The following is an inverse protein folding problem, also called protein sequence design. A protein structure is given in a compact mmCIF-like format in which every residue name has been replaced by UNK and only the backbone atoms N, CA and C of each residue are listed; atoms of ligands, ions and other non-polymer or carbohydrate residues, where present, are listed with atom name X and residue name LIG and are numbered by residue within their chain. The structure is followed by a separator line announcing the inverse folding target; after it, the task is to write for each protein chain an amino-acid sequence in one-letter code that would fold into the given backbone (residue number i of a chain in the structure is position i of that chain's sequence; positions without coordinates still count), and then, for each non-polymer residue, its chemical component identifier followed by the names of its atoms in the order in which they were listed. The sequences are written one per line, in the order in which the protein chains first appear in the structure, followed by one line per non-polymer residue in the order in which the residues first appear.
data_IF_118256234368
#
_entry.id   IF_118256234368
#
_cell.length_a   1.000
_cell.length_b   1.000
_cell.length_c   1.000
_cell.angle_alpha   90.00
_cell.angle_beta   90.00
_cell.angle_gamma   90.00
#
_symmetry.space_group_name_H-M   'P 1'
#
loop_
_entity.id
_entity.type
_entity.pdbx_description
1 polymer ?
#
# COMPACT_ATOMS: atom_id res chain seq x y z
N UNK A 1 -3.10 -9.46 41.01
CA UNK A 1 -3.35 -8.75 39.29
C UNK A 1 -3.14 -9.31 38.07
N UNK A 2 -3.86 -9.62 37.46
CA UNK A 2 -4.03 -10.19 35.91
C UNK A 2 -3.82 -9.41 34.94
N UNK A 3 -2.81 -8.79 34.49
CA UNK A 3 -2.69 -7.80 32.95
C UNK A 3 -3.21 -8.89 32.39
N UNK A 4 -4.28 -8.55 32.34
CA UNK A 4 -5.25 -8.73 30.62
C UNK A 4 -4.60 -8.11 29.52
N UNK A 5 -3.24 -9.18 28.89
CA UNK A 5 -2.71 -9.05 27.50
C UNK A 5 -4.44 -8.18 26.22
N UNK A 6 -3.88 -6.95 26.31
CA UNK A 6 -4.82 -6.24 25.40
C UNK A 6 -4.88 -7.26 23.78
N UNK A 7 -5.97 -7.75 23.40
CA UNK A 7 -5.99 -8.63 21.92
C UNK A 7 -5.37 -7.30 21.62
N UNK A 8 -4.11 -8.04 20.55
CA UNK A 8 -2.99 -7.54 19.79
C UNK A 8 -4.07 -7.42 18.49
N UNK A 9 -4.92 -6.26 18.27
CA UNK A 9 -4.79 -6.53 16.84
C UNK A 9 -4.77 -7.83 15.55
N UNK A 10 -5.49 -8.14 14.90
CA UNK A 10 -5.30 -9.76 13.81
C UNK A 10 -3.95 -9.51 13.14
N UNK A 11 -4.08 -8.08 12.66
CA UNK A 11 -3.25 -8.07 11.46
C UNK A 11 -1.99 -7.90 12.01
N UNK A 12 -2.08 -7.11 13.33
CA UNK A 12 -0.61 -7.23 13.81
C UNK A 12 0.30 -8.48 14.76
N UNK A 13 -0.27 -9.68 14.16
CA UNK A 13 -0.23 -11.15 14.39
C UNK A 13 0.51 -11.68 13.16
N UNK A 14 -0.18 -11.18 11.92
CA UNK A 14 0.17 -11.89 10.43
C UNK A 14 1.91 -11.78 10.32
N UNK A 15 2.07 -12.79 10.11
CA UNK A 15 3.83 -12.91 10.35
C UNK A 15 4.30 -12.55 8.60
N UNK A 16 4.89 -11.67 8.39
CA UNK A 16 6.02 -11.29 6.53
C UNK A 16 7.30 -11.34 6.71
N UNK A 17 7.94 -11.81 6.02
CA UNK A 17 9.32 -12.23 5.75
C UNK A 17 9.88 -11.38 4.27
N UNK A 18 11.14 -12.17 4.42
CA UNK A 18 11.49 -11.83 2.43
C UNK A 18 11.10 -12.80 1.54
N UNK A 19 10.70 -13.49 2.11
CA UNK A 19 10.02 -15.03 1.23
C UNK A 19 8.49 -14.72 1.17
N UNK A 20 7.87 -13.58 1.76
CA UNK A 20 7.00 -13.39 1.30
C UNK A 20 6.34 -12.63 0.25
N UNK A 21 5.33 -12.83 -0.95
CA UNK A 21 5.35 -12.60 -2.23
C UNK A 21 5.28 -11.10 -2.31
N UNK A 22 5.43 -10.55 -3.11
CA UNK A 22 5.64 -8.91 -2.96
C UNK A 22 3.86 -8.31 -3.28
N UNK A 23 3.73 -9.15 -3.89
CA UNK A 23 1.75 -9.05 -4.20
C UNK A 23 0.79 -8.98 -2.85
N UNK A 24 1.59 -10.03 -2.04
CA UNK A 24 0.55 -9.97 -0.76
C UNK A 24 0.93 -9.34 -0.09
N UNK A 25 2.66 -8.55 0.22
CA UNK A 25 2.83 -7.80 1.06
C UNK A 25 2.11 -6.42 0.78
N UNK A 26 2.45 -6.14 -0.50
CA UNK A 26 1.54 -5.02 -0.86
C UNK A 26 -0.07 -4.80 -0.73
N UNK A 27 -0.22 -6.08 -0.58
CA UNK A 27 -2.22 -6.03 -0.37
C UNK A 27 -1.99 -5.73 1.30
N UNK A 28 -0.73 -6.66 1.76
CA UNK A 28 -0.87 -6.43 3.43
C UNK A 28 -0.67 -4.68 4.23
N UNK A 29 0.52 -4.19 3.05
CA UNK A 29 0.56 -2.60 3.45
C UNK A 29 -0.46 -1.92 3.02
N UNK A 30 -1.56 -2.12 2.19
CA UNK A 30 -3.11 -1.07 2.64
C UNK A 30 -3.75 -1.72 3.13
N UNK A 31 -4.22 -2.50 3.84
CA UNK A 31 -4.55 -2.81 4.67
C UNK A 31 -4.24 -2.61 6.61
N UNK A 32 -2.85 -2.17 6.56
CA UNK A 32 -2.04 -1.71 7.23
C UNK A 32 -1.95 -0.16 7.50
N UNK A 33 -2.43 0.14 6.27
CA UNK A 33 -2.62 1.74 6.41
C UNK A 33 -3.76 2.10 5.94
N UNK A 34 -5.10 1.58 6.02
CA UNK A 34 -6.31 1.77 6.22
C UNK A 34 -6.85 1.48 7.68
N UNK A 35 -6.31 0.88 7.90
CA UNK A 35 -6.80 0.52 10.04
C UNK A 35 -5.75 1.88 10.42
N UNK A 36 -4.89 1.93 10.20
CA UNK A 36 -3.80 3.33 10.80
C UNK A 36 -5.10 4.46 10.77
N UNK A 37 -5.59 4.79 9.58
CA UNK A 37 -6.04 6.15 9.15
C UNK A 37 -7.39 5.86 9.67
N UNK A 38 -7.92 4.86 10.20
CA UNK A 38 -9.52 4.90 11.24
C UNK A 38 -8.75 4.77 12.72
N UNK A 39 -7.45 3.98 12.95
CA UNK A 39 -7.55 3.96 13.97
C UNK A 39 -7.20 5.07 15.49
N UNK A 40 -8.21 4.98 16.04
CA UNK A 40 -8.07 6.52 17.36
C UNK A 40 -6.93 6.01 18.61
N UNK A 41 -6.43 4.95 18.39
CA UNK A 41 -5.73 4.16 19.80
C UNK A 41 -4.00 5.12 19.43
N UNK A 42 -3.44 5.73 20.11
CA UNK A 42 -2.23 6.15 19.70
C UNK A 42 -1.35 4.82 19.68
N UNK A 43 -0.91 4.15 20.77
CA UNK A 43 -0.27 3.02 21.15
C UNK A 43 -0.76 1.93 19.82
N UNK A 44 -1.27 1.94 18.88
CA UNK A 44 -1.83 1.10 18.01
C UNK A 44 -1.77 1.61 16.81
N UNK A 45 -1.83 3.23 16.38
CA UNK A 45 -1.93 3.76 15.74
C UNK A 45 0.24 3.56 15.40
N UNK A 46 1.11 3.63 16.37
CA UNK A 46 2.29 3.40 16.47
C UNK A 46 2.63 2.19 15.76
N UNK A 47 2.23 1.12 16.79
CA UNK A 47 2.54 -0.13 16.84
C UNK A 47 2.51 0.01 15.24
N UNK A 48 1.12 -0.14 14.16
CA UNK A 48 0.66 -0.34 12.98
C UNK A 48 1.70 0.60 11.67
N UNK A 49 1.90 1.76 12.25
CA UNK A 49 3.13 2.56 11.47
C UNK A 49 4.45 1.79 11.83
N UNK A 50 4.92 1.20 12.59
CA UNK A 50 6.03 0.39 12.86
C UNK A 50 5.93 -0.86 11.86
N UNK A 51 5.15 -1.37 11.83
CA UNK A 51 4.67 -3.04 10.58
C UNK A 51 4.35 -2.42 9.61
N UNK A 52 4.03 -1.37 9.11
CA UNK A 52 3.67 -0.80 7.68
C UNK A 52 5.35 -0.89 7.35
N UNK A 53 6.11 0.10 8.02
CA UNK A 53 7.54 0.59 7.56
C UNK A 53 8.39 -0.56 7.61
N UNK A 54 8.38 -1.63 8.18
CA UNK A 54 9.14 -3.32 8.57
C UNK A 54 8.43 -3.99 6.88
N UNK A 55 7.05 -3.88 7.01
CA UNK A 55 6.67 -4.56 5.23
C UNK A 55 6.84 -3.62 4.26
N UNK A 56 6.93 -2.24 3.89
CA UNK A 56 7.55 -1.69 3.21
C UNK A 56 9.05 -1.35 2.94
N UNK A 57 9.96 -1.40 3.94
CA UNK A 57 11.33 -1.74 4.02
C UNK A 57 11.29 -3.45 2.92
N UNK A 58 10.84 -4.74 3.38
CA UNK A 58 10.91 -5.66 2.84
C UNK A 58 10.53 -5.88 1.39
N UNK A 59 9.10 -4.94 1.10
CA UNK A 59 8.82 -4.59 -0.28
C UNK A 59 9.47 -4.22 -1.47
N UNK A 60 10.55 -2.96 -0.92
CA UNK A 60 11.74 -2.19 -1.49
C UNK A 60 12.22 -2.60 -2.54
N UNK A 61 13.35 -3.80 -1.87
CA UNK A 61 14.31 -4.53 -2.88
C UNK A 61 13.17 -5.86 -3.77
N UNK A 62 12.11 -6.53 -3.57
CA UNK A 62 11.56 -7.36 -4.55
C UNK A 62 11.55 -6.40 -6.01
N UNK A 63 10.93 -5.51 -5.41
CA UNK A 63 10.50 -4.19 -6.97
C UNK A 63 11.18 -4.02 -8.29
N UNK A 64 12.64 -4.40 -7.76
CA UNK A 64 13.53 -4.61 -8.59
C UNK A 64 13.81 -6.21 -8.83
N UNK A 65 13.45 -6.78 -9.06
CA UNK A 65 14.11 -8.22 -8.92
C UNK A 65 12.90 -8.70 -10.23
N UNK A 66 13.09 -9.86 -10.72
CA UNK A 66 12.60 -9.89 -12.14
C UNK A 66 10.81 -10.63 -11.61
N UNK A 67 9.44 -10.55 -12.26
CA UNK A 67 8.76 -10.99 -11.29
C UNK A 67 8.71 -12.50 -11.44
N UNK A 68 8.64 -13.45 -10.67
CA UNK A 68 8.24 -14.51 -10.24
C UNK A 68 7.40 -15.16 -11.13
N UNK A 69 8.18 -16.63 -11.77
CA UNK A 69 7.05 -17.43 -12.76
C UNK A 69 5.70 -17.51 -12.37
N UNK A 70 5.80 -17.81 -10.95
CA UNK A 70 4.62 -18.30 -10.58
C UNK A 70 3.40 -16.97 -10.09
N UNK A 71 4.01 -15.97 -10.58
CA UNK A 71 2.74 -14.62 -9.97
C UNK A 71 2.80 -14.31 -12.11
N UNK A 72 3.53 -14.99 -12.28
CA UNK A 72 2.72 -14.30 -14.40
C UNK A 72 1.51 -14.44 -14.07
N UNK A 73 0.75 -15.71 -14.25
CA UNK A 73 -0.95 -15.72 -14.45
C UNK A 73 -1.38 -14.95 -13.47
N UNK A 74 -1.49 -14.94 -12.35
CA UNK A 74 -2.28 -13.71 -11.81
C UNK A 74 -2.13 -12.49 -12.02
N UNK A 75 -0.74 -12.05 -12.69
CA UNK A 75 -0.69 -10.69 -13.06
C UNK A 75 -0.85 -11.00 -14.89
N UNK A 76 -1.43 -11.80 -15.41
CA UNK A 76 -2.17 -12.04 -16.60
C UNK A 76 -3.65 -12.05 -16.86
N UNK A 77 -4.33 -11.12 -17.15
CA UNK A 77 -5.72 -10.97 -17.87
C UNK A 77 -6.03 -11.37 -19.13
N UNK A 78 -7.27 -11.98 -19.56
CA UNK A 78 -7.75 -12.33 -20.97
C UNK A 78 -8.33 -11.38 -21.95
N UNK A 79 -8.66 -10.18 -20.17
CA UNK A 79 -9.23 -8.97 -21.34
C UNK A 79 -8.69 -7.53 -20.71
N UNK A 80 -8.49 -6.80 -21.66
CA UNK A 80 -7.66 -5.33 -21.33
C UNK A 80 -8.69 -4.79 -20.00
N UNK A 81 -8.55 -4.41 -18.39
CA UNK A 81 -9.05 -3.65 -17.52
C UNK A 81 -9.69 -2.38 -18.12
N UNK A 82 -10.80 -2.17 -18.15
CA UNK A 82 -11.36 -1.16 -18.15
C UNK A 82 -10.71 0.53 -17.78
N UNK A 83 -10.30 -0.12 -16.73
CA UNK A 83 -9.27 1.02 -15.24
C UNK A 83 -8.44 0.82 -14.97
N UNK A 84 -7.00 1.29 -15.02
CA UNK A 84 -5.66 1.24 -14.51
C UNK A 84 -6.11 1.99 -13.14
N UNK A 85 -4.99 1.32 -12.47
CA UNK A 85 -5.19 2.17 -11.07
C UNK A 85 -4.45 3.83 -11.28
N UNK A 86 -4.84 4.36 -10.12
CA UNK A 86 -4.74 6.20 -10.43
C UNK A 86 -5.25 6.48 -9.53
N UNK A 87 -4.07 7.47 -8.59
CA UNK A 87 -4.00 8.21 -7.47
C UNK A 87 -4.81 9.46 -7.81
N UNK A 88 -6.04 9.96 -7.67
CA UNK A 88 -6.75 10.78 -8.65
C UNK A 88 -7.65 11.66 -7.48
N UNK A 89 -7.00 12.20 -6.23
CA UNK A 89 -7.93 13.13 -5.09
C UNK A 89 -7.88 14.30 -6.11
N UNK A 90 -9.52 14.64 -5.68
CA UNK A 90 -9.71 16.38 -5.70
C UNK A 90 -8.96 17.14 -5.44
N UNK A 91 -9.12 18.24 -6.02
CA UNK A 91 -7.83 19.58 -6.25
C UNK A 91 -7.80 20.06 -4.47
N UNK A 92 -9.22 19.89 -3.50
CA UNK A 92 -8.78 20.12 -2.14
C UNK A 92 -8.27 19.13 -1.37
N UNK A 93 -8.75 17.92 -1.61
CA UNK A 93 -8.34 16.80 -1.10
C UNK A 93 -6.16 16.95 -1.27
N UNK A 94 -5.98 17.08 -2.62
CA UNK A 94 -4.73 17.16 -3.00
C UNK A 94 -4.25 18.39 -2.55
N UNK A 95 -4.85 19.48 -2.36
CA UNK A 95 -4.34 21.03 -0.89
C UNK A 95 -3.95 20.52 -0.12
N UNK A 96 -4.99 19.40 1.14
CA UNK A 96 -4.63 19.52 1.91
C UNK A 96 -3.82 18.55 2.33
N UNK A 97 -3.63 17.79 1.29
CA UNK A 97 -2.14 16.90 1.46
C UNK A 97 -0.96 17.32 1.40
N UNK A 98 -0.85 18.67 0.46
CA UNK A 98 0.49 19.45 0.13
C UNK A 98 0.53 20.21 1.36
N UNK A 99 -0.68 20.73 1.82
CA UNK A 99 -0.23 21.55 2.96
C UNK A 99 0.35 21.25 4.00
N UNK A 100 -0.24 20.03 4.38
CA UNK A 100 -0.14 19.01 5.33
C UNK A 100 1.43 18.59 5.58
N UNK A 101 2.07 18.17 4.37
CA UNK A 101 3.48 17.57 4.01
C UNK A 101 4.04 19.11 4.51
N UNK A 102 4.25 20.10 3.52
CA UNK A 102 4.78 21.38 4.04
C UNK A 102 4.64 21.93 5.33
N UNK A 103 3.92 21.45 6.16
CA UNK A 103 3.65 22.08 7.74
C UNK A 103 4.65 20.91 8.55
N UNK A 104 4.68 19.70 8.41
CA UNK A 104 5.30 18.33 8.49
C UNK A 104 6.65 19.02 8.38
N UNK A 105 7.45 19.55 6.93
CA UNK A 105 8.09 19.85 6.94
C UNK A 105 8.65 21.20 7.67
N UNK A 106 7.67 21.78 8.22
CA UNK A 106 8.51 23.57 8.80
C UNK A 106 8.15 22.97 10.28
N UNK A 107 7.62 22.01 10.98
CA UNK A 107 7.26 21.78 12.42
C UNK A 107 8.34 20.51 12.79
N UNK A 108 8.91 20.88 14.04
CA UNK A 108 9.46 19.61 14.28
C UNK A 108 9.46 18.68 15.50
N UNK A 109 7.52 19.00 15.05
CA UNK A 109 6.59 17.71 15.86
C UNK A 109 5.38 18.97 15.39
N UNK A 110 4.42 17.85 14.98
CA UNK A 110 3.31 18.07 14.52
C UNK A 110 1.95 17.51 15.18
N UNK A 111 0.68 18.50 15.20
CA UNK A 111 -0.19 18.98 15.55
C UNK A 111 -1.28 17.67 15.27
N UNK A 112 -2.23 17.19 16.32
CA UNK A 112 -3.01 16.11 15.78
C UNK A 112 -3.49 16.24 14.39
N UNK A 113 -4.27 17.46 13.98
CA UNK A 113 -4.99 17.19 12.54
C UNK A 113 -4.22 16.87 11.32
N UNK A 114 -2.90 17.30 12.16
CA UNK A 114 -2.00 17.12 10.67
C UNK A 114 -1.66 15.21 10.23
N UNK A 115 -1.38 14.81 11.68
CA UNK A 115 -1.52 13.28 11.82
C UNK A 115 -2.45 12.46 11.25
N UNK A 116 -3.94 13.40 11.41
CA UNK A 116 -4.57 12.62 11.01
C UNK A 116 -5.03 12.72 9.32
N UNK A 117 -4.74 13.73 8.54
CA UNK A 117 -4.77 14.10 7.05
C UNK A 117 -3.26 13.20 6.60
N UNK A 118 -2.06 13.19 7.34
CA UNK A 118 -1.25 12.70 6.96
C UNK A 118 -1.30 10.68 6.76
N UNK A 119 -1.97 10.51 7.85
CA UNK A 119 -2.48 9.23 7.69
C UNK A 119 -3.00 8.60 6.86
N UNK A 120 -4.40 9.67 6.43
CA UNK A 120 -5.37 9.12 5.14
C UNK A 120 -4.32 9.76 3.95
N UNK A 121 -3.52 10.23 3.61
CA UNK A 121 -2.52 10.19 2.31
C UNK A 121 -1.98 9.50 2.61
N UNK A 122 -1.32 8.49 3.84
CA UNK A 122 -0.57 7.40 3.87
C UNK A 122 -1.15 5.96 3.44
N UNK A 123 -2.63 6.14 3.49
CA UNK A 123 -3.46 5.17 3.14
C UNK A 123 -3.92 5.23 1.66
N UNK A 124 -4.71 6.35 1.35
CA UNK A 124 -4.38 6.31 -0.04
C UNK A 124 -3.05 6.06 -0.91
N UNK A 125 -2.12 6.61 -0.54
CA UNK A 125 -0.59 6.52 -1.24
C UNK A 125 -0.11 4.92 -1.20
N UNK A 126 -0.92 3.97 -0.18
CA UNK A 126 -0.54 2.49 0.00
C UNK A 126 -1.55 1.78 -1.07
N UNK A 127 -2.60 2.33 -0.99
CA UNK A 127 -3.55 1.52 -1.44
C UNK A 127 -3.72 1.82 -3.00
N UNK A 128 -2.95 3.27 -3.99
CA UNK A 128 -2.80 3.10 -4.84
C UNK A 128 -1.31 1.83 -5.09
N UNK A 129 -0.48 2.15 -4.63
CA UNK A 129 0.96 1.23 -4.86
C UNK A 129 0.57 0.28 -4.48
N UNK A 130 -0.69 -0.57 -3.77
CA UNK A 130 -0.89 -1.95 -4.01
C UNK A 130 -1.55 -2.47 -5.09
N UNK A 131 -2.55 -1.37 -5.87
CA UNK A 131 -3.37 -1.60 -7.00
C UNK A 131 -2.14 -1.37 -7.80
N UNK A 132 -1.22 -1.11 -8.27
CA UNK A 132 -0.30 -0.72 -9.30
C UNK A 132 0.58 -1.67 -9.16
N UNK A 133 1.08 -2.66 -7.99
CA UNK A 133 2.08 -3.87 -7.88
C UNK A 133 1.37 -4.96 -8.38
N UNK A 134 0.19 -4.83 -7.83
CA UNK A 134 -1.55 -6.07 -8.28
C UNK A 134 -2.03 -5.58 -9.48
N UNK A 135 -1.68 -4.44 -10.57
CA UNK A 135 -1.77 -4.61 -11.50
C UNK A 135 -1.66 -5.83 -12.58
N UNK A 136 -2.59 -6.02 -13.87
CA UNK A 136 -2.13 -7.15 -14.63
C UNK A 136 -1.10 -5.97 -15.83
N UNK A 137 -0.38 -7.05 -15.83
CA UNK A 137 1.42 -6.48 -16.94
C UNK A 137 0.80 -6.71 -18.08
N UNK A 138 -0.20 -8.50 -18.39
CA UNK A 138 0.11 -8.80 -19.20
C UNK A 138 -1.86 -9.59 -20.00
N UNK A 139 -1.76 -9.39 -21.00
CA UNK A 139 -2.90 -10.10 -21.96
C UNK A 139 -2.67 -10.95 -22.78
N UNK A 140 -3.31 -12.65 -22.29
CA UNK A 140 -3.54 -13.40 -23.60
C UNK A 140 -4.19 -12.86 -24.90
N UNK A 141 -3.66 -13.27 -25.46
CA UNK A 141 -3.96 -13.18 -27.28
C UNK A 141 -3.73 -14.41 -27.94
N UNK A 142 -4.53 -14.45 -29.00
CA UNK A 142 -4.20 -15.55 -30.07
C UNK A 142 -3.03 -16.05 -30.58
N UNK A 143 -1.88 -15.07 -30.33
CA UNK A 143 -0.50 -15.14 -30.98
C UNK A 143 0.14 -15.68 -29.09
N UNK A 144 -0.26 -15.19 -28.51
CA UNK A 144 0.69 -15.61 -26.99
C UNK A 144 0.25 -14.86 -26.26
N UNK A 145 0.89 -14.72 -24.68
CA UNK A 145 0.67 -14.06 -23.92
C UNK A 145 1.94 -12.31 -24.21
N UNK A 146 1.20 -10.83 -24.23
CA UNK A 146 1.92 -10.05 -24.69
C UNK A 146 1.79 -9.04 -23.41
N UNK A 147 2.45 -8.07 -23.56
CA UNK A 147 2.51 -6.70 -22.68
C UNK A 147 1.36 -6.38 -23.03
N UNK A 148 1.03 -5.36 -21.52
CA UNK A 148 -0.05 -4.75 -22.05
C UNK A 148 -0.01 -2.95 -22.74
N UNK A 149 1.19 -2.46 -22.36
CA UNK A 149 1.80 -1.82 -23.11
C UNK A 149 1.96 -1.50 -24.66
N UNK A 150 2.77 -2.73 -24.97
CA UNK A 150 2.63 -2.94 -26.19
C UNK A 150 1.08 -3.10 -27.04
N UNK A 151 -0.21 -3.55 -26.20
CA UNK A 151 -1.17 -3.81 -27.21
C UNK A 151 -1.83 -2.11 -27.24
N UNK A 152 -1.78 -1.19 -26.03
CA UNK A 152 -2.47 -0.18 -26.25
C UNK A 152 -1.75 1.14 -26.81
N UNK A 153 -0.13 0.69 -27.11
CA UNK A 153 0.74 2.05 -27.53
C UNK A 153 0.45 1.55 -29.50
#
# INVERSE_FOLDING_TARGET
MATTLNPTHPLLSIPFSADTDFTVLAIHCDKLALILAECDDPALRMAFCGRLAAALTLLRPQLYDPIPPHLMDSLTVEALPARFPAFEPDANTLCDYCQTLAQVLLCRTFPPQLEEQLNWLLSELVEYFAAEINAPRWIRTADGVKFIEEVIA
#
